data_IF_224816326459
#
_entry.id   IF_224816326459
#
_cell.length_a   1.000
_cell.length_b   1.000
_cell.length_c   1.000
_cell.angle_alpha   90.00
_cell.angle_beta   90.00
_cell.angle_gamma   90.00
#
_symmetry.space_group_name_H-M   'P 1'
#
loop_
_entity.id
_entity.type
_entity.pdbx_description
1 polymer ?
#
# COMPACT_ATOMS: atom_id res chain seq x y z
N UNK A 1 -13.82 1.62 13.05
CA UNK A 1 -13.07 0.71 11.94
C UNK A 1 -14.47 -0.53 11.87
N UNK A 2 -14.31 -1.12 10.80
CA UNK A 2 -14.77 -1.96 10.30
C UNK A 2 -14.15 -3.26 10.10
N UNK A 3 -14.46 -4.41 10.78
CA UNK A 3 -13.02 -5.71 10.52
C UNK A 3 -13.78 -6.56 9.61
N UNK A 4 -13.31 -6.78 8.56
CA UNK A 4 -13.33 -7.90 7.93
C UNK A 4 -12.59 -9.72 8.30
N UNK A 5 -13.72 -10.45 8.91
CA UNK A 5 -12.88 -11.45 9.15
C UNK A 5 -12.58 -12.61 8.87
N UNK A 6 -13.03 -12.51 7.18
CA UNK A 6 -12.30 -13.46 6.02
C UNK A 6 -11.26 -12.90 5.97
N UNK A 7 -10.88 -11.70 5.97
CA UNK A 7 -9.69 -11.46 4.99
C UNK A 7 -8.72 -10.76 6.05
N UNK A 8 -9.17 -9.97 7.33
CA UNK A 8 -8.44 -9.75 8.39
C UNK A 8 -8.20 -7.88 7.87
N UNK A 9 -8.58 -7.38 6.86
CA UNK A 9 -9.01 -6.37 6.13
C UNK A 9 -9.76 -5.47 7.16
N UNK A 10 -9.07 -4.04 7.58
CA UNK A 10 -9.37 -3.20 8.27
C UNK A 10 -9.81 -1.53 7.84
N UNK A 11 -10.70 -1.00 7.52
CA UNK A 11 -11.08 -0.23 6.92
C UNK A 11 -12.08 0.98 7.60
N UNK A 12 -11.87 2.05 7.31
CA UNK A 12 -12.10 3.21 8.32
C UNK A 12 -13.94 3.46 7.77
N UNK A 13 -14.55 3.65 8.34
CA UNK A 13 -16.02 3.32 8.23
C UNK A 13 -17.18 4.28 8.66
N UNK A 14 -17.86 5.43 7.79
CA UNK A 14 -18.71 6.23 8.31
C UNK A 14 -19.99 5.51 9.46
N UNK A 15 -20.21 4.04 9.24
CA UNK A 15 -21.15 3.57 9.65
C UNK A 15 -20.36 3.16 11.83
N UNK A 16 -21.21 4.67 12.41
CA UNK A 16 -20.45 4.37 13.60
C UNK A 16 -21.44 3.82 14.07
N UNK A 17 -21.05 3.01 15.73
CA UNK A 17 -21.71 2.23 16.86
C UNK A 17 -21.37 2.98 18.26
N UNK A 18 -22.30 2.95 18.46
CA UNK A 18 -22.16 3.70 20.22
C UNK A 18 -22.52 2.68 21.39
N UNK A 19 -21.66 1.53 22.36
CA UNK A 19 -22.07 1.31 23.41
C UNK A 19 -23.11 1.61 23.95
N UNK A 20 -24.54 1.47 24.38
CA UNK A 20 -25.80 1.73 25.20
C UNK A 20 -26.05 0.78 25.42
N UNK A 21 -26.08 0.31 27.34
CA UNK A 21 -26.30 -0.32 27.94
C UNK A 21 -25.67 -1.53 27.94
N UNK A 22 -24.76 -1.53 27.66
CA UNK A 22 -24.06 -3.26 27.53
C UNK A 22 -24.47 -3.87 25.70
N UNK A 23 -24.77 -3.09 25.15
CA UNK A 23 -25.04 -3.05 23.77
C UNK A 23 -24.61 -2.24 22.34
N UNK A 24 -23.95 -2.52 21.35
CA UNK A 24 -23.50 -1.93 20.66
C UNK A 24 -24.98 -1.38 19.76
N UNK A 25 -25.06 -0.06 19.52
CA UNK A 25 -25.90 0.55 18.52
C UNK A 25 -25.70 1.18 17.81
N UNK A 26 -25.95 1.51 16.60
CA UNK A 26 -25.75 1.98 15.30
C UNK A 26 -26.43 3.31 15.94
N UNK A 27 -25.76 4.12 15.64
CA UNK A 27 -25.90 5.64 15.78
C UNK A 27 -27.20 6.47 14.52
N UNK A 28 -27.05 5.38 13.34
CA UNK A 28 -28.09 6.55 12.33
C UNK A 28 -28.68 4.80 12.13
N UNK A 29 -30.15 5.83 11.22
CA UNK A 29 -31.33 4.94 10.52
C UNK A 29 -30.78 3.71 9.90
N UNK A 30 -31.45 2.75 9.66
CA UNK A 30 -31.24 1.77 8.94
C UNK A 30 -30.81 2.19 6.99
N UNK A 31 -32.03 3.04 6.61
CA UNK A 31 -31.62 4.02 5.38
C UNK A 31 -30.26 4.80 5.47
N UNK A 32 -29.63 5.40 6.09
CA UNK A 32 -29.16 6.37 6.04
C UNK A 32 -27.38 5.06 6.20
N UNK A 33 -27.24 4.00 7.19
CA UNK A 33 -26.78 3.22 7.08
C UNK A 33 -26.54 1.91 5.49
N UNK A 34 -27.77 2.20 4.97
CA UNK A 34 -27.58 1.60 3.81
C UNK A 34 -26.62 2.34 2.61
N UNK A 35 -26.79 3.90 2.77
CA UNK A 35 -26.41 5.15 2.24
C UNK A 35 -25.30 4.81 1.93
N UNK A 36 -24.67 4.19 3.46
CA UNK A 36 -23.03 4.81 3.90
C UNK A 36 -22.89 3.54 3.13
N UNK A 37 -23.53 2.03 3.35
CA UNK A 37 -22.39 1.10 2.83
C UNK A 37 -22.71 1.20 1.56
N UNK A 38 -23.57 1.24 1.09
CA UNK A 38 -23.60 1.25 -0.56
C UNK A 38 -22.40 2.55 -1.33
N UNK A 39 -22.24 3.71 -0.64
CA UNK A 39 -20.83 4.51 -0.93
C UNK A 39 -19.61 3.46 -0.79
N UNK A 40 -19.60 3.15 0.55
CA UNK A 40 -18.45 2.51 0.74
C UNK A 40 -17.86 1.55 0.11
N UNK A 41 -19.15 0.59 -0.34
CA UNK A 41 -18.79 -0.52 -0.76
C UNK A 41 -18.16 -0.69 -2.42
N UNK A 42 -19.25 0.72 -2.72
CA UNK A 42 -18.74 1.13 -4.43
C UNK A 42 -17.57 1.70 -4.57
N UNK A 43 -16.75 2.66 -3.58
CA UNK A 43 -15.73 2.81 -3.57
C UNK A 43 -14.62 1.53 -2.72
N UNK A 44 -14.69 0.59 -2.48
CA UNK A 44 -13.74 -0.54 -2.25
C UNK A 44 -13.67 -1.49 -3.52
N UNK A 45 -14.70 -1.65 -4.17
CA UNK A 45 -14.93 -2.24 -5.42
C UNK A 45 -14.65 -1.49 -6.84
N UNK A 46 -14.52 -0.31 -7.10
CA UNK A 46 -13.32 1.02 -7.47
C UNK A 46 -11.68 0.64 -7.17
N UNK A 47 -11.41 0.76 -5.99
CA UNK A 47 -10.36 0.66 -5.68
C UNK A 47 -9.61 -0.66 -5.78
N UNK A 48 -10.48 -2.07 -5.45
CA UNK A 48 -9.77 -3.41 -6.48
C UNK A 48 -9.74 -3.38 -7.88
N UNK A 49 -10.80 -2.83 -8.19
CA UNK A 49 -10.50 -2.97 -9.99
C UNK A 49 -9.35 -1.93 -10.25
N UNK A 50 -9.50 -0.60 -9.94
CA UNK A 50 -7.99 0.09 -10.51
C UNK A 50 -6.93 -0.95 -10.20
N UNK A 51 -6.60 -1.15 -8.57
CA UNK A 51 -5.14 -2.34 -8.68
C UNK A 51 -5.18 -3.14 -9.38
N UNK A 52 -6.25 -4.12 -9.49
CA UNK A 52 -6.06 -5.17 -10.84
C UNK A 52 -5.83 -4.78 -12.27
N UNK A 53 -6.04 -3.58 -12.46
CA UNK A 53 -6.11 -2.99 -14.10
C UNK A 53 -4.46 -2.83 -13.70
N UNK A 54 -4.42 -1.93 -12.68
CA UNK A 54 -2.76 -1.45 -12.49
C UNK A 54 -1.98 -2.78 -13.21
N UNK A 55 -2.14 -3.76 -12.00
CA UNK A 55 -1.13 -4.79 -11.88
C UNK A 55 -0.93 -5.69 -13.30
N UNK A 56 -2.02 -5.67 -13.63
CA UNK A 56 -2.42 -6.70 -15.09
C UNK A 56 -1.50 -5.34 -16.02
N UNK A 57 -1.33 -4.48 -16.34
CA UNK A 57 -0.55 -3.74 -17.11
C UNK A 57 0.34 -3.45 -17.01
N UNK A 58 1.42 -3.57 -15.84
CA UNK A 58 2.53 -3.83 -15.35
C UNK A 58 3.37 -2.00 -15.40
N UNK A 59 2.50 -1.13 -15.64
CA UNK A 59 2.80 0.20 -16.26
C UNK A 59 3.31 1.08 -14.49
N UNK A 60 3.30 0.29 -13.45
CA UNK A 60 3.76 1.30 -12.90
C UNK A 60 4.92 0.26 -11.65
N UNK A 61 5.46 0.83 -10.55
CA UNK A 61 6.30 0.43 -9.45
C UNK A 61 5.32 0.47 -8.61
N UNK A 62 5.33 -0.66 -8.04
CA UNK A 62 4.31 -1.09 -6.94
C UNK A 62 5.41 -0.83 -5.56
N UNK A 63 4.72 -0.46 -4.68
CA UNK A 63 5.52 0.39 -3.67
C UNK A 63 4.93 -0.11 -2.61
N UNK A 64 5.70 -1.39 -1.81
CA UNK A 64 5.09 -2.25 -0.07
C UNK A 64 5.91 -1.07 0.72
N UNK A 65 5.87 -0.42 1.58
CA UNK A 65 6.14 0.83 2.56
C UNK A 65 5.83 0.28 4.10
N UNK A 66 6.86 0.28 5.20
CA UNK A 66 6.49 0.13 6.38
C UNK A 66 7.70 0.73 7.68
N UNK A 67 7.00 1.07 8.66
CA UNK A 67 7.65 1.48 9.70
C UNK A 67 8.57 0.22 10.49
N UNK A 68 9.59 0.13 10.02
CA UNK A 68 10.58 -0.91 10.34
C UNK A 68 10.92 -2.08 9.50
N UNK A 69 11.34 -3.57 9.68
CA UNK A 69 12.09 -4.16 8.60
C UNK A 69 10.34 -4.97 8.14
N UNK A 70 10.61 -5.54 6.95
CA UNK A 70 9.93 -6.52 6.48
C UNK A 70 11.18 -7.65 6.19
N UNK A 71 10.45 -8.51 6.42
CA UNK A 71 11.28 -10.04 6.23
C UNK A 71 11.48 -10.41 4.38
N UNK A 72 12.19 -11.09 3.90
CA UNK A 72 12.27 -11.25 2.70
C UNK A 72 11.50 -12.10 2.07
N UNK A 73 10.92 -13.09 2.98
CA UNK A 73 9.69 -14.22 2.83
C UNK A 73 9.16 -12.72 2.77
N UNK A 74 8.39 -12.16 3.64
CA UNK A 74 7.32 -11.43 3.04
C UNK A 74 7.31 -10.60 1.77
N UNK A 75 8.15 -10.00 1.38
CA UNK A 75 8.50 -9.03 0.54
C UNK A 75 8.49 -10.13 -1.05
N UNK A 76 8.85 -11.53 -0.76
CA UNK A 76 8.98 -12.32 -1.59
C UNK A 76 7.82 -12.97 -1.90
N UNK A 77 6.73 -13.06 -1.43
CA UNK A 77 5.30 -13.77 -1.43
C UNK A 77 4.87 -12.40 -2.00
N UNK A 78 4.71 -11.07 -1.86
CA UNK A 78 4.21 -10.17 -2.47
C UNK A 78 4.29 -9.93 -4.00
N UNK A 79 5.85 -10.25 -3.92
CA UNK A 79 6.27 -10.20 -5.24
C UNK A 79 5.39 -11.30 -6.03
N UNK A 80 6.04 -12.39 -5.43
CA UNK A 80 5.34 -13.77 -6.12
C UNK A 80 4.17 -13.24 -6.60
N UNK A 81 2.79 -12.88 -5.73
CA UNK A 81 1.33 -13.05 -6.35
C UNK A 81 1.39 -11.36 -7.26
N UNK A 82 1.85 -10.55 -7.30
CA UNK A 82 2.30 -9.76 -7.83
C UNK A 82 2.32 -10.14 -9.62
N UNK A 83 3.78 -10.95 -9.78
CA UNK A 83 4.10 -11.56 -10.85
C UNK A 83 3.33 -12.71 -11.21
N UNK A 84 2.29 -13.74 -10.82
CA UNK A 84 1.14 -14.42 -11.00
C UNK A 84 0.43 -13.32 -11.90
N UNK A 85 0.01 -12.30 -11.76
CA UNK A 85 -0.99 -11.56 -12.42
C UNK A 85 0.03 -10.54 -13.78
N UNK A 86 1.05 -10.31 -13.63
CA UNK A 86 1.75 -10.31 -14.93
C UNK A 86 3.40 -9.95 -14.52
N UNK A 87 4.41 -10.91 -15.26
CA UNK A 87 5.51 -10.85 -14.86
C UNK A 87 6.33 -10.21 -15.06
N UNK A 88 5.98 -9.28 -15.34
CA UNK A 88 6.52 -7.22 -15.23
C UNK A 88 6.55 -6.58 -14.10
N UNK A 89 5.65 -7.05 -13.60
CA UNK A 89 5.34 -6.20 -12.39
C UNK A 89 6.70 -5.87 -11.48
N UNK A 90 6.98 -4.83 -10.74
CA UNK A 90 8.24 -4.47 -9.75
C UNK A 90 7.40 -4.13 -8.82
N UNK A 91 8.34 -4.86 -7.42
CA UNK A 91 8.28 -4.45 -6.10
C UNK A 91 8.95 -3.87 -5.77
N UNK A 92 8.70 -2.73 -4.97
CA UNK A 92 9.74 -1.50 -4.15
C UNK A 92 9.42 -1.97 -2.80
N UNK A 93 10.22 -2.07 -1.78
CA UNK A 93 10.25 -2.66 -0.67
C UNK A 93 10.93 -1.51 0.02
N UNK A 94 10.02 -0.24 1.09
CA UNK A 94 10.84 0.82 1.56
C UNK A 94 10.53 0.45 3.11
N UNK A 95 11.57 0.88 3.41
CA UNK A 95 11.67 0.93 5.31
C UNK A 95 11.89 2.25 5.64
N UNK A 96 11.39 2.41 6.86
CA UNK A 96 11.82 3.66 7.49
C UNK A 96 13.10 3.24 8.19
N UNK A 97 14.15 3.51 8.65
CA UNK A 97 15.15 3.08 9.28
C UNK A 97 15.69 4.58 9.48
N UNK A 98 15.77 5.80 10.95
CA UNK A 98 16.82 6.83 10.50
C UNK A 98 17.69 7.36 10.58
N UNK A 99 18.12 5.61 11.10
CA UNK A 99 19.56 5.57 10.83
C UNK A 99 21.19 6.02 9.60
N UNK A 100 19.98 5.00 9.01
CA UNK A 100 20.00 4.66 7.30
C UNK A 100 19.09 4.53 6.41
N UNK A 101 19.61 5.75 5.51
CA UNK A 101 19.13 6.03 3.61
C UNK A 101 20.07 4.94 2.83
N UNK A 102 19.45 4.80 2.41
CA UNK A 102 19.68 3.59 0.94
C UNK A 102 18.96 3.69 -0.10
N UNK A 103 19.33 4.13 -1.32
CA UNK A 103 18.99 3.95 -2.51
C UNK A 103 18.12 2.37 -2.57
N UNK A 104 17.30 2.35 -4.00
CA UNK A 104 16.73 1.32 -4.26
C UNK A 104 18.18 -0.03 -4.95
N UNK A 105 18.08 -0.77 -4.27
CA UNK A 105 19.12 -1.79 -4.99
C UNK A 105 17.89 -3.32 -4.97
N UNK A 106 18.51 -3.89 -5.88
CA UNK A 106 18.16 -5.47 -6.23
C UNK A 106 18.41 -6.03 -5.41
N UNK A 107 17.06 -7.01 -4.46
CA UNK A 107 17.30 -8.09 -3.77
C UNK A 107 16.85 -9.44 -4.73
N UNK A 108 15.89 -9.56 -6.02
CA UNK A 108 15.81 -10.03 -6.75
C UNK A 108 15.65 -9.34 -8.01
N UNK A 109 15.27 -9.91 -9.29
CA UNK A 109 14.70 -9.90 -10.25
C UNK A 109 13.55 -9.40 -10.44
N UNK A 110 13.12 -7.66 -10.68
CA UNK A 110 11.83 -6.70 -10.48
C UNK A 110 11.53 -6.63 -8.79
N UNK A 111 11.89 -7.40 -8.03
CA UNK A 111 12.39 -6.86 -6.53
C UNK A 111 13.54 -5.81 -5.77
N UNK A 112 13.10 -4.96 -5.45
CA UNK A 112 13.90 -3.80 -4.71
C UNK A 112 13.73 -3.57 -3.66
N UNK A 113 14.95 -3.12 -2.44
CA UNK A 113 14.25 -2.67 -1.27
C UNK A 113 15.39 -1.19 -1.31
N UNK A 114 14.50 -0.22 -0.82
CA UNK A 114 15.21 0.87 -0.40
C UNK A 114 14.55 1.39 0.93
N UNK A 115 15.57 2.16 1.33
CA UNK A 115 15.99 3.17 3.02
C UNK A 115 15.04 4.14 3.00
N UNK A 116 14.23 4.70 3.71
CA UNK A 116 14.10 6.29 3.79
C UNK A 116 14.37 7.01 5.23
N UNK A 117 14.36 7.54 5.64
CA UNK A 117 14.40 8.10 7.45
C UNK A 117 13.26 8.55 8.23
N UNK A 118 12.22 8.23 7.65
CA UNK A 118 10.82 8.04 7.99
C UNK A 118 10.08 8.57 6.99
N UNK A 119 8.43 7.45 7.62
CA UNK A 119 7.57 8.01 6.99
C UNK A 119 6.93 9.15 7.18
N UNK A 120 6.20 9.82 6.97
CA UNK A 120 5.26 10.47 7.04
C UNK A 120 4.10 10.05 8.20
N UNK A 121 4.03 11.03 9.59
CA UNK A 121 3.25 10.87 10.58
C UNK A 121 2.21 10.88 10.50
N UNK A 122 1.00 9.87 11.43
CA UNK A 122 -0.19 9.46 10.79
C UNK A 122 -0.77 11.12 10.88
N UNK A 123 -0.91 12.25 11.47
CA UNK A 123 -1.19 13.38 11.77
C UNK A 123 -0.81 14.78 10.53
N UNK A 124 0.14 13.93 10.19
CA UNK A 124 0.57 14.93 8.90
C UNK A 124 1.00 14.36 7.83
N UNK A 125 0.57 14.13 6.87
CA UNK A 125 0.65 13.01 6.33
C UNK A 125 1.17 13.68 4.64
N UNK A 126 1.34 15.22 5.08
CA UNK A 126 2.74 16.21 3.86
C UNK A 126 3.74 16.18 4.72
N UNK A 127 4.23 15.79 5.77
CA UNK A 127 4.97 15.80 6.27
C UNK A 127 6.24 14.69 5.68
N UNK A 128 6.54 14.82 4.56
CA UNK A 128 7.28 13.62 3.72
C UNK A 128 8.60 13.76 4.00
N UNK A 129 9.12 12.40 3.87
CA UNK A 129 10.55 12.63 3.66
C UNK A 129 11.18 12.45 2.43
N UNK A 130 10.87 13.89 1.44
CA UNK A 130 10.96 14.24 0.17
C UNK A 130 12.19 14.31 -0.46
N UNK A 131 13.40 14.04 0.49
CA UNK A 131 14.48 14.17 -0.52
C UNK A 131 14.56 12.44 -0.07
N UNK A 132 14.26 11.65 0.79
CA UNK A 132 14.97 10.45 0.54
C UNK A 132 14.01 9.76 -0.61
N UNK A 133 12.74 10.43 -1.09
CA UNK A 133 11.73 9.84 -2.22
C UNK A 133 12.01 10.09 -3.49
N UNK A 134 12.61 11.29 -3.53
CA UNK A 134 13.24 11.99 -4.69
C UNK A 134 14.83 11.14 -5.29
N UNK A 135 15.67 10.88 -4.18
CA UNK A 135 16.67 9.59 -4.48
C UNK A 135 16.02 8.62 -4.87
N UNK A 136 14.90 7.75 -4.42
CA UNK A 136 14.59 6.23 -4.62
C UNK A 136 13.68 6.77 -6.01
N UNK A 137 13.22 7.52 -6.47
CA UNK A 137 12.56 7.74 -8.04
C UNK A 137 13.64 8.10 -9.15
N UNK A 138 15.06 8.58 -8.70
CA UNK A 138 15.69 8.73 -9.53
C UNK A 138 17.13 8.00 -10.01
N UNK A 139 16.98 7.10 -8.61
CA UNK A 139 18.02 5.80 -8.69
C UNK A 139 17.18 4.62 -9.36
N UNK A 140 15.98 4.98 -8.77
CA UNK A 140 15.01 4.06 -9.79
C UNK A 140 14.74 4.02 -11.14
N UNK A 141 14.96 5.19 -11.50
CA UNK A 141 15.01 5.18 -13.20
C UNK A 141 15.97 4.96 -13.72
N UNK A 142 17.25 5.31 -13.01
CA UNK A 142 18.51 4.74 -13.86
C UNK A 142 18.70 3.52 -13.84
N UNK A 143 18.09 2.49 -12.97
CA UNK A 143 18.36 1.02 -12.45
C UNK A 143 17.28 0.55 -13.90
N UNK A 144 16.20 0.98 -14.17
CA UNK A 144 15.13 0.66 -14.56
C UNK A 144 15.71 0.80 -16.58
N UNK A 145 16.59 2.19 -16.90
CA UNK A 145 16.97 2.15 -17.80
C UNK A 145 17.97 1.71 -18.30
N UNK A 146 18.74 1.11 -17.44
CA UNK A 146 20.18 0.36 -18.16
C UNK A 146 19.29 -1.18 -18.45
N UNK A 147 18.80 -1.62 -17.81
CA UNK A 147 17.65 -3.01 -17.48
C UNK A 147 16.90 -3.39 -18.80
N UNK A 148 16.43 -1.84 -19.20
CA UNK A 148 15.23 -2.31 -20.69
C UNK A 148 14.04 -2.45 -19.86
N UNK A 149 13.91 -1.97 -18.42
CA UNK A 149 12.37 -2.18 -18.01
C UNK A 149 11.57 -1.26 -17.79
N UNK A 150 12.09 0.37 -18.21
CA UNK A 150 11.01 1.15 -18.26
C UNK A 150 11.00 1.56 -20.34
N UNK A 151 9.68 1.85 -20.69
CA UNK A 151 9.30 1.71 -22.04
C UNK A 151 9.87 3.44 -22.51
#
# INVERSE_FOLDING_TARGET
>A
MALDSATGISFHTGMYSTLTSGEWKFNDSDEIRQEIYSEEYNKMMYMRDKLLREIRSASRVFVYKRNGRVSEDEASEIHQNLSLLNERNILLVVEADPDHQVGPHPIADRLYRAKISRLAPYERADDIDQSGWDRIVMDMKDAATERGLWP
#
